data_IF_529370998878
#
_entry.id   IF_529370998878
#
_cell.length_a   1.000
_cell.length_b   1.000
_cell.length_c   1.000
_cell.angle_alpha   90.00
_cell.angle_beta   90.00
_cell.angle_gamma   90.00
#
_symmetry.space_group_name_H-M   'P 1'
#
loop_
_entity.id
_entity.type
_entity.pdbx_description
1 polymer ?
#
# COMPACT_ATOMS: atom_id res chain seq x y z
N UNK A 1 2.53 -12.32 4.88
CA UNK A 1 2.91 -11.70 5.80
C UNK A 1 1.56 -11.36 6.85
N UNK A 2 1.67 -11.70 8.29
CA UNK A 2 0.85 -10.94 8.74
C UNK A 2 0.74 -9.63 9.64
N UNK A 3 -0.05 -9.05 9.57
CA UNK A 3 0.37 -7.87 9.99
C UNK A 3 0.77 -8.04 11.32
N UNK A 4 1.39 -7.61 12.25
CA UNK A 4 1.42 -7.81 13.42
C UNK A 4 1.67 -6.09 13.74
N UNK A 5 0.47 -5.39 13.93
CA UNK A 5 0.26 -4.29 13.44
C UNK A 5 1.40 -3.19 14.66
N UNK A 6 1.45 -3.85 16.19
CA UNK A 6 2.46 -2.96 16.71
C UNK A 6 3.74 -3.84 16.63
N UNK A 7 3.98 -4.44 15.84
CA UNK A 7 5.35 -5.18 16.31
C UNK A 7 6.71 -4.39 15.22
N UNK A 8 5.83 -3.67 13.90
CA UNK A 8 6.93 -2.81 13.20
C UNK A 8 7.78 -2.11 13.89
N UNK A 9 7.30 -1.36 14.78
CA UNK A 9 7.94 -0.22 15.78
C UNK A 9 8.85 -1.04 16.95
N UNK A 10 8.12 -1.88 17.73
CA UNK A 10 8.36 -2.68 18.68
C UNK A 10 9.57 -3.66 18.66
N UNK A 11 9.91 -4.09 17.35
CA UNK A 11 11.05 -5.29 16.78
C UNK A 11 11.85 -3.84 16.29
N UNK A 12 11.75 -2.76 15.52
CA UNK A 12 12.81 -1.90 14.82
C UNK A 12 13.56 -1.55 16.41
N UNK A 13 13.29 -0.69 17.76
CA UNK A 13 13.26 -0.19 18.63
C UNK A 13 14.42 -1.21 19.65
N UNK A 14 13.78 -3.03 19.63
CA UNK A 14 14.77 -3.91 20.46
C UNK A 14 15.41 -4.16 19.35
N UNK A 15 15.89 -3.85 18.46
CA UNK A 15 16.89 -4.41 17.10
C UNK A 15 17.96 -3.41 17.60
N UNK A 16 17.59 -2.30 17.47
CA UNK A 16 18.24 -0.82 17.46
C UNK A 16 19.05 -0.75 18.85
N UNK A 17 18.51 -1.28 19.77
CA UNK A 17 18.87 -1.38 21.36
C UNK A 17 19.86 -2.35 21.40
N UNK A 18 19.81 -3.56 20.95
CA UNK A 18 20.50 -4.40 21.00
C UNK A 18 21.32 -4.62 19.82
N UNK A 19 21.92 -3.80 19.13
CA UNK A 19 22.81 -4.02 18.26
C UNK A 19 22.55 -4.62 16.79
N UNK A 20 21.69 -4.76 16.44
CA UNK A 20 21.24 -5.15 15.21
C UNK A 20 21.23 -4.02 14.72
N UNK A 21 21.45 -4.59 12.81
CA UNK A 21 21.19 -3.84 11.96
C UNK A 21 19.88 -3.29 12.00
N UNK A 22 19.64 -2.32 11.43
CA UNK A 22 17.97 -1.30 11.28
C UNK A 22 18.24 -0.50 10.29
N UNK A 23 17.06 -0.07 9.13
CA UNK A 23 17.25 0.97 8.61
C UNK A 23 17.65 2.13 9.08
N UNK A 24 18.30 3.11 8.49
CA UNK A 24 18.60 4.66 9.00
C UNK A 24 17.92 5.42 8.59
N UNK A 25 16.85 5.28 7.65
CA UNK A 25 15.78 6.55 6.78
C UNK A 25 14.56 6.00 7.35
N UNK A 26 14.22 5.43 8.11
CA UNK A 26 12.69 4.97 9.10
C UNK A 26 13.32 4.68 10.84
N UNK A 27 12.11 4.65 11.59
CA UNK A 27 11.83 3.88 12.77
C UNK A 27 11.03 3.10 13.02
N UNK A 28 10.89 2.13 11.83
CA UNK A 28 10.07 0.88 11.89
C UNK A 28 9.90 0.26 10.88
N UNK A 29 9.75 -0.94 10.72
CA UNK A 29 9.76 -2.18 9.61
C UNK A 29 8.72 -1.61 8.68
N UNK A 30 8.99 -1.70 7.53
CA UNK A 30 7.54 -1.44 6.21
C UNK A 30 7.14 -2.83 6.53
N UNK A 31 5.79 -2.97 5.83
CA UNK A 31 5.07 -4.00 5.63
C UNK A 31 5.31 -4.69 4.42
N UNK A 32 6.12 -3.72 3.60
CA UNK A 32 6.28 -4.00 2.09
C UNK A 32 7.93 -5.16 1.92
N UNK A 33 8.47 -5.78 0.98
CA UNK A 33 9.60 -6.03 0.26
C UNK A 33 9.73 -4.76 -0.03
N UNK A 34 9.56 -3.80 -0.53
CA UNK A 34 10.13 -2.38 -1.21
C UNK A 34 10.01 -1.47 -0.07
N UNK A 35 10.69 -0.46 -0.31
CA UNK A 35 10.16 1.20 1.16
C UNK A 35 8.92 1.16 0.28
N UNK A 36 7.88 1.59 0.74
CA UNK A 36 6.70 2.26 0.00
C UNK A 36 7.12 3.88 -0.43
N UNK A 37 8.13 4.29 0.16
CA UNK A 37 8.45 5.90 -0.54
C UNK A 37 9.68 5.72 -1.25
N UNK A 38 10.01 4.73 -1.81
CA UNK A 38 10.83 4.50 -3.21
C UNK A 38 10.06 4.53 -4.28
N UNK A 39 10.57 6.02 -5.19
CA UNK A 39 9.69 6.06 -6.24
C UNK A 39 10.56 5.68 -7.40
N UNK A 40 11.84 4.65 -7.10
CA UNK A 40 12.95 4.13 -8.23
C UNK A 40 12.43 3.10 -8.58
N UNK A 41 10.90 2.14 -7.97
CA UNK A 41 10.87 0.55 -8.22
C UNK A 41 9.11 0.80 -8.79
N UNK A 42 9.51 0.87 -10.06
CA UNK A 42 7.90 0.65 -10.72
C UNK A 42 7.20 -0.08 -9.98
N UNK A 43 5.74 0.53 -10.52
CA UNK A 43 4.51 -0.70 -10.40
C UNK A 43 4.90 -2.63 -11.19
N UNK A 44 5.49 -2.02 -12.21
CA UNK A 44 5.61 -3.32 -12.89
C UNK A 44 7.09 -4.07 -12.29
N UNK A 45 7.85 -3.37 -11.89
CA UNK A 45 9.39 -4.11 -11.53
C UNK A 45 9.15 -4.82 -10.33
N UNK A 46 7.72 -4.08 -9.74
CA UNK A 46 7.42 -4.88 -8.32
C UNK A 46 6.29 -6.03 -8.28
N UNK A 47 5.61 -6.09 -9.67
CA UNK A 47 5.17 -7.22 -10.01
C UNK A 47 5.84 -8.23 -10.77
N UNK A 48 7.10 -7.96 -11.26
CA UNK A 48 8.28 -9.02 -12.01
C UNK A 48 8.62 -9.64 -10.27
N UNK A 49 9.22 -9.05 -9.05
CA UNK A 49 9.56 -9.43 -7.66
C UNK A 49 8.67 -10.25 -7.22
N UNK A 50 7.47 -9.74 -7.50
CA UNK A 50 6.60 -11.06 -6.44
C UNK A 50 5.75 -11.94 -7.31
N UNK A 51 6.42 -12.36 -8.50
CA UNK A 51 6.64 -13.27 -9.85
C UNK A 51 7.35 -14.67 -9.63
N UNK A 52 7.27 -15.39 -10.53
CA UNK A 52 7.83 -16.93 -10.97
C UNK A 52 9.23 -15.96 -10.96
N UNK A 53 10.39 -16.74 -11.15
CA UNK A 53 12.45 -16.72 -10.68
C UNK A 53 12.41 -15.96 -9.54
N UNK A 54 11.69 -14.96 -8.58
CA UNK A 54 11.73 -14.32 -7.88
C UNK A 54 11.21 -14.77 -6.43
N UNK A 55 10.39 -13.91 -5.81
CA UNK A 55 9.99 -14.45 -4.40
C UNK A 55 9.09 -15.35 -4.84
N UNK A 56 8.32 -14.97 -5.79
CA UNK A 56 6.65 -16.04 -5.55
C UNK A 56 7.33 -17.49 -5.74
N UNK A 57 8.36 -18.29 -5.92
CA UNK A 57 9.08 -19.74 -6.03
C UNK A 57 9.22 -19.84 -4.90
N UNK A 58 9.89 -18.85 -4.00
CA UNK A 58 10.39 -19.65 -2.67
C UNK A 58 9.44 -19.43 -1.15
N UNK A 59 8.21 -18.99 -1.40
CA UNK A 59 7.07 -18.65 -0.66
C UNK A 59 6.24 -19.72 -0.66
N UNK A 60 6.09 -20.76 0.11
CA UNK A 60 4.77 -21.46 0.55
C UNK A 60 3.77 -20.86 -0.01
N UNK A 61 3.49 -20.01 1.01
CA UNK A 61 2.25 -19.13 1.19
C UNK A 61 1.74 -18.23 0.20
N UNK A 62 2.68 -18.20 -0.90
CA UNK A 62 2.69 -17.05 -1.83
C UNK A 62 3.43 -15.74 -1.36
N UNK A 63 3.44 -14.94 -2.21
CA UNK A 63 3.04 -13.58 -2.31
C UNK A 63 2.10 -12.78 -2.78
N UNK A 64 1.96 -11.62 -2.29
CA UNK A 64 1.19 -10.13 -2.21
C UNK A 64 1.45 -8.86 -2.81
N UNK A 65 1.55 -8.60 -4.14
CA UNK A 65 2.31 -7.56 -4.77
C UNK A 65 1.24 -6.46 -4.45
N UNK A 66 1.56 -5.59 -3.22
CA UNK A 66 0.61 -4.37 -3.55
C UNK A 66 1.04 -2.90 -4.10
N UNK A 67 0.40 -2.66 -4.92
CA UNK A 67 0.91 -1.57 -6.18
C UNK A 67 -0.08 -0.21 -5.70
N UNK A 68 0.93 0.91 -5.34
CA UNK A 68 0.43 1.85 -4.92
C UNK A 68 -0.10 3.20 -6.10
N UNK A 69 -1.01 3.30 -6.41
CA UNK A 69 -1.60 4.36 -7.66
C UNK A 69 -2.24 5.53 -7.26
N UNK A 70 -2.22 6.73 -7.88
CA UNK A 70 -2.68 7.69 -7.30
C UNK A 70 -4.52 8.28 -8.46
N UNK A 71 -4.79 6.90 -8.85
CA UNK A 71 -5.84 7.03 -10.15
C UNK A 71 -6.12 5.34 -10.21
N UNK A 72 -7.74 5.52 -10.37
CA UNK A 72 -8.28 4.54 -11.19
C UNK A 72 -7.94 3.97 -12.85
N UNK A 73 -7.10 2.73 -12.86
CA UNK A 73 -6.88 2.28 -14.07
C UNK A 73 -8.40 2.02 -15.14
N UNK A 74 -8.25 2.66 -16.30
CA UNK A 74 -8.85 1.88 -17.65
C UNK A 74 -8.99 1.12 -17.47
N UNK A 75 -10.54 0.21 -18.33
CA UNK A 75 -10.41 -1.24 -18.32
C UNK A 75 -9.15 -2.21 -19.34
N UNK A 76 -8.55 -0.95 -20.29
CA UNK A 76 -7.53 -1.63 -20.91
C UNK A 76 -6.01 -1.67 -20.27
N UNK A 77 -5.52 -0.92 -19.17
CA UNK A 77 -4.63 -0.84 -17.84
C UNK A 77 -5.04 -1.87 -17.46
N UNK A 78 -6.14 -1.90 -17.16
CA UNK A 78 -6.28 -3.11 -15.91
C UNK A 78 -6.15 -4.56 -16.69
N UNK A 79 -6.65 -4.58 -17.88
CA UNK A 79 -6.52 -6.20 -19.04
C UNK A 79 -5.09 -6.07 -18.99
N UNK A 80 -4.13 -5.15 -19.59
CA UNK A 80 -2.82 -5.30 -19.20
C UNK A 80 -1.80 -5.63 -18.62
N UNK A 81 -2.44 -5.19 -17.16
CA UNK A 81 -1.59 -5.33 -16.14
C UNK A 81 -2.10 -6.87 -15.18
N UNK A 82 -3.38 -7.51 -15.57
CA UNK A 82 -3.67 -9.10 -15.98
C UNK A 82 -2.24 -9.75 -16.87
N UNK A 83 -2.33 -9.50 -17.48
CA UNK A 83 -1.64 -10.55 -19.09
C UNK A 83 -0.06 -10.04 -18.25
N UNK A 84 0.50 -8.75 -18.14
CA UNK A 84 1.70 -8.42 -17.65
C UNK A 84 2.24 -9.62 -16.11
N UNK A 85 1.05 -9.82 -15.24
CA UNK A 85 1.06 -10.19 -13.79
C UNK A 85 1.09 -11.73 -14.29
N UNK A 86 0.51 -12.18 -15.07
CA UNK A 86 0.01 -14.10 -15.49
C UNK A 86 1.48 -14.29 -16.21
N UNK A 87 2.08 -13.28 -17.30
CA UNK A 87 3.41 -14.02 -17.87
C UNK A 87 4.71 -13.62 -17.40
N UNK A 88 4.30 -12.55 -15.86
CA UNK A 88 5.65 -12.99 -15.00
C UNK A 88 5.18 -13.80 -13.61
N UNK A 89 4.30 -14.30 -13.77
CA UNK A 89 4.22 -15.38 -12.75
C UNK A 89 3.47 -14.86 -11.22
N UNK A 90 3.27 -13.81 -10.97
CA UNK A 90 2.80 -12.70 -10.24
C UNK A 90 1.29 -13.53 -9.48
N UNK A 91 1.26 -14.25 -8.96
CA UNK A 91 -0.18 -14.98 -8.12
C UNK A 91 -1.53 -14.03 -7.74
N UNK A 92 -0.75 -13.08 -7.26
CA UNK A 92 -1.37 -12.24 -6.53
C UNK A 92 -0.87 -10.62 -6.45
N UNK A 93 -1.99 -9.60 -6.95
CA UNK A 93 -1.72 -8.05 -6.68
C UNK A 93 -2.92 -7.55 -6.41
N UNK A 94 -2.66 -5.96 -5.76
CA UNK A 94 -3.78 -5.51 -5.82
C UNK A 94 -3.35 -4.09 -5.73
N UNK A 95 -3.73 -3.06 -5.93
CA UNK A 95 -4.19 -1.75 -6.10
C UNK A 95 -4.48 -0.89 -4.91
N UNK A 96 -3.46 -0.04 -4.70
CA UNK A 96 -3.96 0.59 -2.78
C UNK A 96 -3.92 2.39 -3.45
N UNK A 97 -5.15 2.43 -3.47
CA UNK A 97 -5.89 3.74 -4.27
C UNK A 97 -6.76 4.02 -3.17
N UNK A 98 -6.27 5.69 -2.39
CA UNK A 98 -7.17 6.20 -1.52
C UNK A 98 -8.27 6.59 -2.10
N UNK A 99 -9.44 6.42 -0.72
CA UNK A 99 -10.55 6.42 -1.26
C UNK A 99 -10.66 7.61 -0.15
N UNK A 100 -12.03 8.90 -0.15
CA UNK A 100 -12.30 9.40 0.45
C UNK A 100 -14.00 9.25 0.84
N UNK A 101 -14.48 9.39 1.86
CA UNK A 101 -15.65 9.16 2.15
C UNK A 101 -16.24 10.15 2.65
N UNK A 102 -17.56 10.99 2.52
CA UNK A 102 -18.07 11.74 3.77
C UNK A 102 -18.92 11.23 4.75
N UNK A 103 -18.74 10.95 5.94
CA UNK A 103 -19.34 9.74 6.90
C UNK A 103 -21.00 10.71 7.48
N UNK A 104 -20.75 11.83 6.84
CA UNK A 104 -22.19 12.28 7.17
C UNK A 104 -22.85 12.43 6.22
N UNK A 105 -23.16 12.58 5.22
CA UNK A 105 -24.01 11.74 3.78
C UNK A 105 -23.61 10.81 2.61
N UNK A 106 -22.53 10.04 3.19
CA UNK A 106 -22.46 8.90 2.82
C UNK A 106 -21.93 9.06 1.14
N UNK A 107 -21.09 10.38 0.78
CA UNK A 107 -20.79 10.56 -0.38
C UNK A 107 -18.96 9.95 -0.24
N UNK A 108 -18.86 8.92 -1.47
CA UNK A 108 -17.66 8.55 -1.74
C UNK A 108 -17.03 9.30 -3.10
N UNK A 109 -16.02 9.58 -2.80
CA UNK A 109 -14.88 9.98 -3.87
C UNK A 109 -13.39 8.88 -3.93
N UNK A 110 -13.16 9.38 -5.71
CA UNK A 110 -11.81 8.39 -5.45
C UNK A 110 -10.97 8.68 -5.51
N UNK A 111 -10.64 9.99 -4.62
CA UNK A 111 -9.91 10.88 -4.74
C UNK A 111 -9.96 11.99 -3.45
N UNK A 112 -8.82 12.21 -2.54
CA UNK A 112 -9.05 13.30 -1.16
C UNK A 112 -9.79 14.63 -1.74
N UNK A 113 -10.73 14.68 -0.63
CA UNK A 113 -11.05 16.04 -0.59
C UNK A 113 -10.95 16.50 1.10
N UNK A 114 -11.29 17.95 0.89
CA UNK A 114 -11.26 18.58 2.32
C UNK A 114 -12.22 19.02 3.14
N UNK A 115 -13.28 19.21 1.98
CA UNK A 115 -14.64 19.56 2.05
C UNK A 115 -15.45 18.76 1.15
N UNK A 116 -16.52 17.89 1.28
CA UNK A 116 -17.77 17.15 0.76
C UNK A 116 -18.13 18.31 -0.21
N UNK A 117 -17.69 17.60 -1.49
CA UNK A 117 -18.80 18.12 -2.16
C UNK A 117 -20.37 18.42 -2.88
N UNK A 118 -21.01 16.88 -1.77
CA UNK A 118 -22.15 16.95 -1.95
C UNK A 118 -23.30 17.74 -0.46
N UNK A 119 -22.08 17.78 0.20
CA UNK A 119 -22.77 18.58 1.90
C UNK A 119 -22.19 19.25 2.28
N UNK A 120 -20.97 19.98 1.71
CA UNK A 120 -19.99 20.93 2.46
C UNK A 120 -19.56 20.50 3.85
N UNK A 121 -19.89 19.11 4.42
CA UNK A 121 -19.27 18.41 5.40
C UNK A 121 -17.43 19.04 5.33
N UNK A 122 -17.07 19.12 6.30
CA UNK A 122 -15.66 19.41 6.52
C UNK A 122 -14.60 18.15 7.76
N UNK A 123 -15.94 17.84 8.87
CA UNK A 123 -14.56 17.26 10.12
C UNK A 123 -14.97 16.01 10.08
N UNK A 124 -16.26 15.24 9.27
CA UNK A 124 -16.26 14.04 8.99
C UNK A 124 -16.08 13.42 7.94
N UNK A 125 -14.69 13.37 7.23
CA UNK A 125 -14.32 13.13 6.20
C UNK A 125 -13.20 12.21 6.79
N UNK A 126 -13.52 10.68 5.84
CA UNK A 126 -12.92 10.05 6.31
C UNK A 126 -11.97 9.26 4.98
N UNK A 127 -10.57 8.89 5.40
CA UNK A 127 -9.69 8.69 4.00
C UNK A 127 -9.57 7.12 4.09
N UNK A 128 -9.54 6.27 3.34
CA UNK A 128 -9.92 4.59 3.35
C UNK A 128 -7.99 4.79 1.96
N UNK A 129 -7.63 3.61 2.53
CA UNK A 129 -6.29 2.98 2.16
C UNK A 129 -6.55 1.39 2.65
N UNK A 130 -5.30 0.95 1.62
CA UNK A 130 -5.23 -0.41 2.32
C UNK A 130 -4.50 -0.67 3.19
N UNK A 131 -4.08 -1.59 4.40
CA UNK A 131 -3.05 -2.20 5.22
C UNK A 131 -3.13 -3.98 4.96
N UNK A 132 -2.33 -4.18 3.96
CA UNK A 132 -2.22 -5.63 3.97
C UNK A 132 -3.35 -6.47 3.22
N UNK A 133 -4.04 -5.93 2.05
CA UNK A 133 -5.08 -6.06 0.97
C UNK A 133 -5.87 -5.57 2.10
N UNK A 134 -6.30 -5.37 3.20
CA UNK A 134 -7.82 -4.72 4.09
C UNK A 134 -8.01 -3.16 3.54
N UNK A 135 -9.11 -3.14 2.65
CA UNK A 135 -9.36 -1.21 2.88
C UNK A 135 -10.18 -0.89 3.79
N UNK A 136 -9.66 -0.33 4.77
CA UNK A 136 -10.19 0.15 6.07
C UNK A 136 -9.51 1.75 6.13
N UNK A 137 -10.41 2.42 7.23
CA UNK A 137 -9.83 3.96 7.72
C UNK A 137 -8.64 3.86 8.30
N UNK A 138 -8.04 4.79 7.31
CA UNK A 138 -6.74 5.03 8.03
C UNK A 138 -6.36 5.80 9.25
N UNK A 139 -7.28 6.19 9.91
CA UNK A 139 -7.65 6.76 11.10
C UNK A 139 -7.94 5.59 12.27
N UNK A 140 -7.78 4.24 12.26
CA UNK A 140 -8.36 3.19 12.52
C UNK A 140 -7.09 2.23 12.81
N UNK A 141 -5.69 2.55 11.87
CA UNK A 141 -4.54 1.87 11.43
C UNK A 141 -3.52 1.93 12.89
N UNK A 142 -2.82 0.98 12.95
CA UNK A 142 -1.75 1.34 14.21
C UNK A 142 -1.12 2.56 13.41
N UNK A 143 -0.25 2.92 14.83
CA UNK A 143 0.36 4.06 14.36
C UNK A 143 1.76 3.98 13.76
N UNK A 144 2.54 2.61 13.85
CA UNK A 144 3.49 2.32 12.79
C UNK A 144 2.65 2.81 11.01
N UNK A 145 1.76 1.88 11.08
CA UNK A 145 1.16 2.08 9.47
C UNK A 145 0.36 3.10 9.02
N UNK A 146 -0.05 3.91 10.19
CA UNK A 146 -0.27 5.00 10.10
C UNK A 146 1.13 6.43 9.36
N UNK A 147 1.96 5.86 9.83
CA UNK A 147 2.79 6.53 9.95
C UNK A 147 3.69 6.05 8.44
N UNK A 148 4.02 4.79 8.21
CA UNK A 148 3.78 4.18 6.90
C UNK A 148 3.10 5.14 5.69
N UNK A 149 1.72 4.90 5.92
CA UNK A 149 1.06 5.08 4.80
C UNK A 149 1.49 6.70 4.06
N UNK A 150 1.64 7.67 5.38
CA UNK A 150 1.95 9.32 4.70
C UNK A 150 3.26 9.21 4.51
N UNK A 151 4.35 8.41 4.08
CA UNK A 151 5.64 8.17 3.27
C UNK A 151 5.13 7.35 1.55
N UNK A 152 4.40 7.02 1.95
CA UNK A 152 3.88 6.02 0.33
C UNK A 152 3.75 6.82 -1.28
N UNK A 153 4.45 6.17 -1.72
CA UNK A 153 4.69 6.97 -3.09
C UNK A 153 3.58 6.69 -3.97
N UNK A 154 2.70 7.14 -4.85
CA UNK A 154 1.54 6.52 -5.26
C UNK A 154 1.90 6.97 -6.80
N UNK A 155 1.99 6.00 -8.01
CA UNK A 155 2.55 6.18 -9.05
C UNK A 155 1.26 6.63 -10.28
N UNK A 156 1.37 7.74 -10.61
CA UNK A 156 0.33 8.35 -11.59
C UNK A 156 0.10 7.84 -12.84
N UNK A 157 1.08 6.93 -13.57
CA UNK A 157 1.38 6.05 -14.90
C UNK A 157 1.80 4.74 -14.42
N UNK A 158 0.98 3.66 -15.10
CA UNK A 158 1.54 2.06 -15.47
C UNK A 158 1.75 2.35 -16.69
N UNK A 159 3.27 2.58 -16.80
CA UNK A 159 3.62 2.70 -18.51
C UNK A 159 4.28 0.92 -18.27
#
# INVERSE_FOLDING_TARGET
MVPSESLAIKNYNWDKQNNYWVPSDTNLYASYIFKPNDPSVSPLEKMILHGSNYIGDYLDGGSACHINLSEHLSLKQNKKMLEFAAENGCQYFTYNIPNCECEKCGFIAKQPFDKCPKCGETEHIALYDRVIGYLTKIKNWSEGRQIEQKTRVYSKEVE
#
